data_IF_378135566339
#
_entry.id   IF_378135566339
#
_cell.length_a   1.000
_cell.length_b   1.000
_cell.length_c   1.000
_cell.angle_alpha   90.00
_cell.angle_beta   90.00
_cell.angle_gamma   90.00
#
_symmetry.space_group_name_H-M   'P 1'
#
loop_
_entity.id
_entity.type
_entity.pdbx_description
1 polymer ?
#
# COMPACT_ATOMS: atom_id res chain seq x y z
N UNK A 1 -3.00 -12.71 -18.22
CA UNK A 1 -2.85 -12.57 -16.28
C UNK A 1 -2.67 -14.32 -15.28
N UNK A 2 -1.38 -13.82 -14.38
CA UNK A 2 -1.49 -15.22 -13.94
C UNK A 2 -2.41 -15.08 -12.55
N UNK A 3 -2.41 -17.00 -12.54
CA UNK A 3 -3.35 -16.69 -10.97
C UNK A 3 -3.03 -16.13 -9.64
N UNK A 4 -2.01 -15.75 -9.11
CA UNK A 4 -1.79 -14.84 -8.36
C UNK A 4 -2.11 -13.88 -8.76
N UNK A 5 -1.93 -12.96 -9.91
CA UNK A 5 -2.43 -11.48 -10.60
C UNK A 5 -3.88 -11.73 -10.35
N UNK A 6 -4.97 -12.74 -10.68
CA UNK A 6 -6.16 -12.76 -10.69
C UNK A 6 -6.64 -12.89 -9.22
N UNK A 7 -6.39 -13.49 -8.33
CA UNK A 7 -6.59 -13.47 -7.11
C UNK A 7 -6.21 -12.18 -6.09
N UNK A 8 -4.84 -11.48 -6.56
CA UNK A 8 -4.89 -10.28 -5.97
C UNK A 8 -6.13 -9.06 -6.57
N UNK A 9 -5.99 -9.06 -8.14
CA UNK A 9 -7.02 -8.22 -8.77
C UNK A 9 -8.11 -8.74 -8.41
N UNK A 10 -9.21 -9.95 -7.70
CA UNK A 10 -10.15 -9.95 -7.72
C UNK A 10 -10.52 -9.42 -6.04
N UNK A 11 -9.36 -9.93 -5.33
CA UNK A 11 -9.26 -9.46 -3.75
C UNK A 11 -9.49 -7.73 -3.49
N UNK A 12 -8.71 -7.10 -4.59
CA UNK A 12 -8.47 -5.52 -4.61
C UNK A 12 -9.80 -5.18 -4.62
N UNK A 13 -10.55 -5.59 -6.04
CA UNK A 13 -11.71 -4.98 -6.52
C UNK A 13 -13.04 -5.38 -5.30
N UNK A 14 -12.68 -6.64 -4.49
CA UNK A 14 -13.92 -7.33 -3.45
C UNK A 14 -13.83 -6.32 -2.33
N UNK A 15 -12.49 -5.87 -2.06
CA UNK A 15 -11.98 -4.97 -0.74
C UNK A 15 -12.59 -3.75 -0.97
N UNK A 16 -12.44 -2.85 -2.30
CA UNK A 16 -12.88 -2.17 -2.64
C UNK A 16 -14.61 -2.04 -2.87
N UNK A 17 -15.15 -2.73 -3.35
CA UNK A 17 -16.77 -2.76 -3.19
C UNK A 17 -17.10 -2.83 -2.14
N UNK A 18 -16.55 -3.75 -0.78
CA UNK A 18 -16.76 -3.54 0.58
C UNK A 18 -17.12 -2.02 1.09
N UNK A 19 -15.58 -1.65 0.88
CA UNK A 19 -15.23 -0.04 1.55
C UNK A 19 -16.20 0.38 0.79
N UNK A 20 -16.25 0.71 -0.41
CA UNK A 20 -17.12 1.87 -0.66
C UNK A 20 -18.85 1.48 -0.42
N UNK A 21 -19.01 0.27 -0.20
CA UNK A 21 -20.28 -0.30 0.12
C UNK A 21 -21.00 0.19 1.83
N UNK A 22 -20.17 -0.40 2.69
CA UNK A 22 -20.11 -0.35 4.11
C UNK A 22 -19.64 0.33 4.77
N UNK A 23 -18.18 0.79 4.39
CA UNK A 23 -16.95 1.45 5.26
C UNK A 23 -17.40 3.29 5.05
N UNK A 24 -17.14 3.24 3.74
CA UNK A 24 -17.50 4.69 3.66
C UNK A 24 -18.82 5.64 4.40
N UNK A 25 -19.98 4.85 3.84
CA UNK A 25 -21.16 5.57 4.60
C UNK A 25 -21.26 5.33 5.98
N UNK A 26 -20.55 4.41 6.55
CA UNK A 26 -20.85 4.05 8.14
C UNK A 26 -19.86 5.55 8.58
N UNK A 27 -18.91 6.18 8.15
CA UNK A 27 -17.68 6.52 8.99
C UNK A 27 -17.75 8.00 8.17
N UNK A 28 -18.73 8.20 7.14
CA UNK A 28 -18.91 9.54 6.51
C UNK A 28 -18.03 9.88 5.43
N UNK A 29 -16.49 8.90 5.37
CA UNK A 29 -15.43 9.42 4.59
C UNK A 29 -15.49 9.71 3.12
N UNK A 30 -15.10 10.63 3.19
CA UNK A 30 -14.82 11.53 2.18
C UNK A 30 -13.03 11.41 1.11
N UNK A 31 -13.64 11.93 -0.21
CA UNK A 31 -11.66 12.00 -0.65
C UNK A 31 -12.19 13.14 -2.00
N UNK A 32 -11.43 14.05 -1.30
CA UNK A 32 -11.06 15.39 -2.08
C UNK A 32 -10.19 15.23 -2.49
N UNK A 33 -10.27 15.01 -3.91
CA UNK A 33 -8.71 15.00 -5.00
C UNK A 33 -8.90 16.08 -5.71
N UNK A 34 -7.81 16.93 -5.68
CA UNK A 34 -7.27 17.44 -6.50
C UNK A 34 -7.13 17.27 -7.98
N UNK A 35 -6.88 15.64 -8.15
CA UNK A 35 -6.84 14.89 -9.53
C UNK A 35 -7.75 13.27 -9.37
N UNK A 36 -8.98 13.86 -9.94
CA UNK A 36 -9.77 12.33 -10.35
C UNK A 36 -9.68 12.56 -11.72
N UNK A 37 -9.48 10.99 -12.07
CA UNK A 37 -9.05 10.24 -11.72
C UNK A 37 -7.67 10.28 -10.97
N UNK A 38 -7.62 9.59 -10.16
CA UNK A 38 -5.85 8.65 -9.76
C UNK A 38 -5.35 8.26 -11.41
N UNK A 39 -3.99 8.33 -11.22
CA UNK A 39 -3.47 8.10 -12.52
C UNK A 39 -3.14 6.78 -12.72
N UNK A 40 -3.29 6.61 -14.03
CA UNK A 40 -3.07 4.96 -13.95
C UNK A 40 -1.56 4.54 -14.06
N UNK A 41 -1.38 3.06 -13.37
CA UNK A 41 -0.07 2.65 -13.41
C UNK A 41 0.82 2.54 -14.17
N UNK A 42 2.26 3.11 -13.71
CA UNK A 42 2.82 3.16 -12.72
C UNK A 42 2.46 4.28 -11.71
N UNK A 43 2.42 4.63 -10.44
CA UNK A 43 2.30 5.56 -9.48
C UNK A 43 2.83 5.26 -7.69
N UNK A 44 3.15 6.02 -7.28
CA UNK A 44 3.70 5.75 -5.82
C UNK A 44 2.28 6.56 -5.11
N UNK A 45 1.71 5.59 -4.32
CA UNK A 45 0.03 6.45 -3.19
C UNK A 45 1.33 6.51 -2.28
N UNK A 46 1.24 7.51 -1.50
CA UNK A 46 2.01 8.23 0.06
C UNK A 46 0.71 8.54 0.74
N UNK A 47 0.98 8.21 2.47
CA UNK A 47 0.04 8.25 3.20
C UNK A 47 0.43 8.23 4.75
N UNK A 48 0.22 9.40 5.28
CA UNK A 48 0.30 9.00 7.09
C UNK A 48 -0.53 7.34 7.11
N UNK A 49 0.13 7.10 8.42
CA UNK A 49 -0.57 5.59 9.04
C UNK A 49 -0.73 5.53 10.43
N UNK A 50 -2.00 5.89 10.52
CA UNK A 50 -3.53 6.45 11.63
C UNK A 50 -3.65 4.89 12.17
N UNK A 51 -4.05 3.51 11.14
CA UNK A 51 -4.50 2.63 11.71
C UNK A 51 -3.97 1.29 11.21
N UNK A 52 -4.21 0.38 11.42
CA UNK A 52 -4.13 -1.01 11.06
C UNK A 52 -5.11 -0.97 9.69
N UNK A 53 -6.54 -0.24 9.54
CA UNK A 53 -7.00 -0.46 8.43
C UNK A 53 -6.50 0.75 7.30
N UNK A 54 -5.48 1.38 7.50
CA UNK A 54 -5.31 2.19 6.42
C UNK A 54 -4.73 1.83 5.04
N UNK A 55 -4.40 1.06 4.60
CA UNK A 55 -3.82 0.05 3.44
C UNK A 55 -5.28 -0.19 2.70
N UNK A 56 -6.11 -0.15 3.26
CA UNK A 56 -7.49 -0.45 2.46
C UNK A 56 -7.99 1.00 2.34
N UNK A 57 -8.72 1.52 3.83
CA UNK A 57 -9.64 2.85 3.61
C UNK A 57 -8.74 3.62 2.36
N UNK A 58 -7.48 4.38 2.32
CA UNK A 58 -6.52 5.03 1.75
C UNK A 58 -6.29 4.11 -0.04
N UNK A 59 -5.89 2.85 0.28
CA UNK A 59 -6.01 1.94 -0.97
C UNK A 59 -7.37 1.59 -1.77
N UNK A 60 -8.36 2.07 -0.96
CA UNK A 60 -9.39 1.67 -1.87
C UNK A 60 -9.94 2.76 -2.93
N UNK A 61 -9.08 3.72 -2.55
CA UNK A 61 -9.69 4.80 -3.81
C UNK A 61 -9.11 4.46 -5.03
N UNK A 62 -8.04 3.81 -5.05
CA UNK A 62 -7.29 3.15 -6.54
C UNK A 62 -8.51 2.34 -7.36
N UNK A 63 -8.41 2.24 -8.47
CA UNK A 63 -9.52 1.84 -9.50
C UNK A 63 -8.28 0.31 -9.62
N UNK A 64 -7.18 0.23 -9.20
CA UNK A 64 -6.06 -0.78 -9.98
C UNK A 64 -5.37 -1.29 -8.42
N UNK A 65 -5.08 -2.24 -8.52
CA UNK A 65 -4.39 -3.07 -7.42
C UNK A 65 -2.80 -2.91 -7.03
N UNK A 66 -2.89 -1.85 -6.09
CA UNK A 66 -1.63 -1.57 -4.93
C UNK A 66 -0.32 -2.86 -5.02
N UNK A 67 0.66 -2.69 -5.14
CA UNK A 67 1.49 -3.28 -3.93
C UNK A 67 1.93 -2.81 -2.72
N UNK A 68 1.59 -3.36 -1.64
CA UNK A 68 1.63 -2.57 -0.22
C UNK A 68 2.89 -3.03 0.35
N UNK A 69 3.98 -1.93 0.87
CA UNK A 69 4.92 -2.71 1.67
C UNK A 69 4.34 -2.40 3.28
N UNK A 70 5.01 -3.81 3.66
CA UNK A 70 4.57 -3.77 5.00
C UNK A 70 5.99 -4.14 5.69
N UNK A 71 6.17 -4.13 7.05
CA UNK A 71 7.16 -4.75 7.64
C UNK A 71 6.85 -6.62 7.62
N UNK A 72 8.36 -6.99 7.45
CA UNK A 72 8.84 -8.49 7.40
C UNK A 72 7.79 -9.38 8.88
N UNK A 73 7.78 -8.81 9.89
CA UNK A 73 7.28 -9.18 10.89
C UNK A 73 5.69 -8.89 10.88
N UNK A 74 4.79 -8.64 9.91
CA UNK A 74 3.16 -8.83 9.50
C UNK A 74 3.48 -10.34 9.24
N UNK A 75 4.71 -10.93 8.15
CA UNK A 75 4.15 -11.99 7.83
C UNK A 75 5.38 -13.39 8.86
N UNK A 76 4.81 -13.06 10.08
CA UNK A 76 5.59 -14.08 11.33
C UNK A 76 4.50 -14.70 12.08
N UNK A 77 3.65 -13.98 11.92
CA UNK A 77 2.14 -14.09 12.86
C UNK A 77 1.32 -15.12 12.65
N UNK A 78 2.32 -15.82 11.36
CA UNK A 78 0.96 -17.18 11.49
C UNK A 78 1.34 -17.97 9.72
N UNK A 79 1.00 -18.96 9.51
CA UNK A 79 0.79 -19.02 7.52
C UNK A 79 -0.03 -18.72 7.12
N UNK A 80 -1.49 -18.65 8.00
CA UNK A 80 -2.83 -17.96 7.47
C UNK A 80 -2.34 -16.53 6.91
N UNK A 81 -1.95 -15.58 7.89
CA UNK A 81 -1.43 -14.14 8.12
C UNK A 81 -0.60 -13.88 6.41
N UNK A 82 0.47 -14.74 6.61
CA UNK A 82 1.58 -15.18 5.66
C UNK A 82 0.72 -15.12 3.57
N UNK A 83 -0.36 -16.48 4.42
CA UNK A 83 -0.41 -16.36 2.71
C UNK A 83 -1.60 -15.49 2.17
N UNK A 84 -2.34 -14.64 3.12
CA UNK A 84 -3.72 -13.63 3.04
C UNK A 84 -2.31 -12.66 2.42
N UNK A 85 -0.85 -12.00 2.90
CA UNK A 85 -1.05 -11.03 2.68
C UNK A 85 0.10 -11.00 1.67
N UNK A 86 0.10 -12.29 0.98
CA UNK A 86 0.79 -12.65 -0.38
C UNK A 86 -0.78 -12.14 -1.66
N UNK A 87 -1.81 -12.90 -1.14
CA UNK A 87 -2.56 -12.42 -1.88
C UNK A 87 -2.96 -10.96 -2.22
N UNK A 88 -3.03 -10.68 -0.97
CA UNK A 88 -3.45 -8.60 -1.27
C UNK A 88 -2.25 -8.15 -1.87
N UNK A 89 -0.81 -8.75 -2.55
CA UNK A 89 0.03 -8.34 -3.11
C UNK A 89 0.76 -7.65 -2.01
N UNK A 90 1.05 -7.64 -1.01
CA UNK A 90 2.10 -7.01 -0.21
C UNK A 90 3.79 -7.08 -0.26
N UNK A 91 4.70 -6.30 0.13
CA UNK A 91 5.99 -7.01 -0.09
C UNK A 91 6.76 -6.51 1.33
N UNK A 92 8.02 -7.08 2.09
CA UNK A 92 8.04 -7.19 2.66
C UNK A 92 9.27 -5.89 3.00
N UNK A 93 9.34 -5.41 4.02
CA UNK A 93 10.70 -4.57 4.33
C UNK A 93 11.30 -4.48 5.73
N UNK A 94 12.40 -5.41 6.30
CA UNK A 94 12.90 -5.90 7.43
C UNK A 94 13.01 -4.14 8.44
N UNK A 95 12.27 -4.52 9.56
CA UNK A 95 12.79 -3.33 10.61
C UNK A 95 14.72 -3.58 10.75
N UNK A 96 15.18 -2.11 10.86
CA UNK A 96 16.41 -2.10 10.99
C UNK A 96 17.60 -2.73 10.15
N UNK A 97 17.13 -2.74 8.71
CA UNK A 97 18.13 -3.53 8.05
C UNK A 97 18.28 -2.77 6.89
N UNK A 98 19.15 -2.16 6.00
CA UNK A 98 19.46 -0.83 4.78
C UNK A 98 17.79 -1.46 4.01
N UNK A 99 17.39 -0.23 3.65
CA UNK A 99 16.15 0.04 2.90
C UNK A 99 16.37 -0.09 1.57
N UNK A 100 17.58 -0.97 1.46
CA UNK A 100 18.37 -0.89 -0.12
C UNK A 100 17.33 -2.27 -0.85
N UNK A 101 16.98 -2.89 0.15
CA UNK A 101 16.02 -4.08 -0.64
C UNK A 101 14.81 -3.95 -0.91
N UNK A 102 14.36 -3.62 0.35
CA UNK A 102 12.57 -2.85 -0.19
C UNK A 102 12.30 -1.48 -1.26
N UNK A 103 13.74 -0.60 -1.15
CA UNK A 103 13.77 0.18 -2.17
C UNK A 103 13.97 -0.58 -3.73
N UNK A 104 14.88 -1.44 -3.94
CA UNK A 104 15.03 -2.30 -5.27
C UNK A 104 13.87 -3.19 -5.98
N UNK A 105 12.75 -3.68 -4.46
CA UNK A 105 11.50 -4.15 -4.92
C UNK A 105 10.84 -3.13 -5.92
N UNK A 106 10.28 -2.15 -4.56
CA UNK A 106 9.17 -0.87 -5.31
C UNK A 106 10.06 -0.26 -6.37
N UNK A 107 11.07 -0.18 -6.57
CA UNK A 107 11.65 0.35 -8.29
C UNK A 107 11.16 -0.65 -9.20
N UNK A 108 11.55 -2.19 -9.08
CA UNK A 108 11.13 -3.42 -10.32
C UNK A 108 9.56 -3.24 -9.95
N UNK A 109 8.68 -3.26 -8.80
CA UNK A 109 7.13 -3.27 -9.32
C UNK A 109 6.29 -2.32 -10.20
N UNK A 110 7.22 -0.80 -9.75
CA UNK A 110 7.13 0.36 -10.65
C UNK A 110 7.52 -0.07 -12.10
N UNK A 111 8.49 -0.24 -12.68
CA UNK A 111 9.25 -0.43 -13.74
C UNK A 111 8.54 -1.78 -14.28
N UNK A 112 7.82 -2.30 -13.74
CA UNK A 112 6.90 -3.38 -14.55
C UNK A 112 4.99 -3.01 -13.98
N UNK A 113 4.84 -1.79 -14.22
CA UNK A 113 4.02 -1.16 -14.15
C UNK A 113 2.94 -0.96 -13.18
N UNK A 114 3.26 -1.43 -11.69
CA UNK A 114 2.30 -1.56 -10.97
C UNK A 114 2.30 -0.14 -10.00
N UNK A 115 1.31 0.17 -9.53
CA UNK A 115 0.82 1.09 -8.17
C UNK A 115 1.82 0.61 -6.87
N UNK A 116 2.24 1.53 -6.29
CA UNK A 116 2.47 1.36 -4.70
C UNK A 116 1.83 2.13 -3.60
N UNK A 117 1.72 1.44 -2.93
CA UNK A 117 1.32 2.15 -1.36
C UNK A 117 2.36 1.70 -0.53
N UNK A 118 2.59 3.20 0.11
CA UNK A 118 3.89 3.36 0.88
C UNK A 118 3.20 3.96 2.54
N UNK A 119 3.46 3.73 3.86
CA UNK A 119 3.62 4.43 4.86
C UNK A 119 4.87 4.78 5.01
N UNK A 120 5.33 5.68 4.91
CA UNK A 120 6.80 6.49 5.25
C UNK A 120 7.44 6.57 6.81
N UNK A 121 5.76 6.37 7.49
CA UNK A 121 6.34 6.24 8.82
C UNK A 121 6.44 4.94 9.53
N UNK A 122 6.38 3.96 8.35
CA UNK A 122 7.14 2.36 8.90
C UNK A 122 5.92 1.74 10.31
N UNK A 123 5.00 2.36 10.76
CA UNK A 123 4.45 1.84 11.87
C UNK A 123 2.98 2.76 12.07
N UNK A 124 1.82 2.09 12.79
CA UNK A 124 0.93 2.89 13.33
C UNK A 124 1.43 3.82 14.65
N UNK A 125 0.32 5.18 14.17
CA UNK A 125 0.63 5.69 15.61
C UNK A 125 -0.70 5.40 16.49
N UNK A 126 -0.23 6.05 17.54
CA UNK A 126 -1.10 5.39 19.18
C UNK A 126 -2.19 6.19 19.26
N UNK A 127 -1.95 7.72 18.91
CA UNK A 127 -2.50 9.42 19.38
C UNK A 127 -3.00 9.94 18.33
N UNK A 128 -2.86 8.76 17.00
CA UNK A 128 -3.11 9.55 15.92
C UNK A 128 -2.68 10.43 15.35
N UNK A 129 -1.94 11.58 15.77
CA UNK A 129 -1.02 12.09 15.49
C UNK A 129 0.22 11.24 14.67
N UNK A 130 0.76 11.84 12.94
CA UNK A 130 1.43 11.43 12.23
C UNK A 130 3.02 11.90 12.80
N UNK A 131 3.48 10.35 12.39
CA UNK A 131 5.03 10.12 12.97
C UNK A 131 5.39 10.73 12.10
N UNK A 132 7.47 10.91 12.18
CA UNK A 132 8.40 11.25 12.04
C UNK A 132 8.51 10.50 10.34
N UNK A 133 8.56 11.25 9.01
CA UNK A 133 9.25 10.06 8.53
C UNK A 133 10.48 9.30 8.63
N UNK A 134 10.18 7.69 7.92
CA UNK A 134 11.86 7.30 7.60
C UNK A 134 12.78 7.87 6.67
N UNK A 135 13.78 8.16 6.68
CA UNK A 135 14.68 8.08 5.95
C UNK A 135 14.98 7.31 4.61
N UNK A 136 15.07 7.76 3.64
CA UNK A 136 14.90 6.46 2.42
C UNK A 136 13.83 6.96 1.19
N UNK A 137 12.45 7.38 1.48
CA UNK A 137 11.78 7.59 0.83
C UNK A 137 11.57 8.57 -0.18
N UNK A 138 12.79 9.19 -0.07
CA UNK A 138 13.18 10.48 -1.19
C UNK A 138 14.41 9.77 -1.85
N UNK A 139 14.87 8.36 -1.79
CA UNK A 139 15.74 7.81 -2.83
C UNK A 139 14.18 6.75 -3.32
N UNK A 140 13.63 6.55 -3.12
CA UNK A 140 12.46 6.12 -4.41
C UNK A 140 12.20 6.70 -4.81
N UNK A 141 11.74 7.96 -4.40
CA UNK A 141 10.59 9.10 -4.80
C UNK A 141 11.61 9.48 -6.12
N UNK A 142 12.60 9.82 -5.89
CA UNK A 142 13.36 10.16 -6.61
C UNK A 142 13.99 9.88 -8.42
N UNK A 143 14.38 8.16 -7.48
CA UNK A 143 14.11 7.38 -8.71
C UNK A 143 12.86 6.81 -9.37
N UNK A 144 12.07 6.68 -8.89
CA UNK A 144 10.46 6.11 -9.79
C UNK A 144 10.53 6.63 -10.64
N UNK A 145 10.87 8.03 -11.09
CA UNK A 145 10.46 9.10 -12.24
C UNK A 145 8.57 8.58 -12.95
N UNK A 146 7.50 8.45 -11.52
CA UNK A 146 6.37 8.30 -12.18
C UNK A 146 5.58 9.43 -11.02
N UNK A 147 4.54 9.25 -11.06
CA UNK A 147 3.79 10.70 -9.88
C UNK A 147 3.40 10.05 -9.02
#
# INVERSE_FOLDING_TARGET
MTLTQFRHWALWQASRAFIAAHVRPTFGLTCDMECDPLPEPPYIMLSNHGTFFDPWLVGGWSRNPLSIMMNDDAYRSGIVSRTYLRWIGTYGKKKGSSDYRAMKKTLSLLGAGKGVLIFPEGQTTWDGETQPIYAGIEKIVLRAKCP
#
